data_IF_440832710290
#
_entry.id   IF_440832710290
#
_cell.length_a   1.000
_cell.length_b   1.000
_cell.length_c   1.000
_cell.angle_alpha   90.00
_cell.angle_beta   90.00
_cell.angle_gamma   90.00
#
_symmetry.space_group_name_H-M   'P 1'
#
loop_
_entity.id
_entity.type
_entity.pdbx_description
1 polymer ?
#
# COMPACT_ATOMS: atom_id res chain seq x y z
N UNK A 1 -6.50 7.48 -32.76
CA UNK A 1 -5.91 7.71 -31.02
C UNK A 1 -5.51 9.71 -31.28
N UNK A 2 -5.04 9.85 -30.06
CA UNK A 2 -4.29 10.98 -29.78
C UNK A 2 -3.00 10.53 -30.04
N UNK A 3 -2.55 11.83 -30.82
CA UNK A 3 -0.94 11.75 -31.34
C UNK A 3 -0.32 12.22 -29.80
N UNK A 4 -0.67 12.86 -29.25
CA UNK A 4 0.54 12.83 -28.21
C UNK A 4 -0.15 12.14 -26.55
N UNK A 5 -1.19 11.74 -26.51
CA UNK A 5 -1.32 11.70 -24.88
C UNK A 5 -2.19 9.73 -25.18
N UNK A 6 -1.86 9.29 -24.13
CA UNK A 6 -2.53 8.61 -23.77
C UNK A 6 -4.37 8.65 -23.71
N UNK A 7 -4.86 7.63 -23.98
CA UNK A 7 -6.08 7.40 -23.68
C UNK A 7 -6.58 5.97 -23.10
N UNK A 8 -5.55 5.08 -23.19
CA UNK A 8 -5.49 3.41 -22.59
C UNK A 8 -4.61 2.99 -22.37
N UNK A 9 -4.65 1.81 -21.81
CA UNK A 9 -3.30 0.92 -21.72
C UNK A 9 -2.94 0.15 -23.01
N UNK A 10 -4.02 0.08 -23.95
CA UNK A 10 -4.05 -0.89 -24.70
C UNK A 10 -2.77 -0.50 -26.17
N UNK A 11 -1.92 0.80 -26.31
CA UNK A 11 -1.14 0.84 -26.84
C UNK A 11 0.09 -0.01 -26.62
N UNK A 12 1.15 -0.13 -27.61
CA UNK A 12 2.63 -0.66 -28.00
C UNK A 12 3.17 -0.08 -26.64
N UNK A 13 3.84 -0.71 -25.98
CA UNK A 13 5.20 -0.32 -24.74
C UNK A 13 5.49 0.55 -24.96
N UNK A 14 6.47 0.68 -26.53
CA UNK A 14 7.23 1.90 -26.46
C UNK A 14 6.31 3.32 -27.10
N UNK A 15 4.93 3.40 -27.72
CA UNK A 15 4.12 4.50 -27.76
C UNK A 15 3.86 4.89 -26.33
N UNK A 16 3.27 3.90 -25.37
CA UNK A 16 2.97 4.63 -23.96
C UNK A 16 4.00 5.09 -23.22
N UNK A 17 4.90 4.76 -22.83
CA UNK A 17 6.24 5.05 -22.71
C UNK A 17 6.53 7.06 -23.40
N UNK A 18 6.50 6.99 -24.57
CA UNK A 18 6.92 8.15 -25.54
C UNK A 18 5.96 8.94 -24.72
N UNK A 19 4.37 8.37 -25.10
CA UNK A 19 3.45 9.48 -24.72
C UNK A 19 3.33 9.64 -22.98
N UNK A 20 4.01 9.01 -22.30
CA UNK A 20 4.16 9.41 -20.45
C UNK A 20 5.10 10.68 -20.38
N UNK A 21 6.11 9.99 -21.07
CA UNK A 21 7.31 11.87 -20.77
C UNK A 21 6.67 12.80 -21.48
N UNK A 22 6.03 12.70 -22.38
CA UNK A 22 4.84 14.04 -23.21
C UNK A 22 4.01 14.40 -22.29
N UNK A 23 3.52 13.57 -21.26
CA UNK A 23 2.05 13.76 -20.14
C UNK A 23 3.71 14.37 -19.15
N UNK A 24 4.17 13.97 -18.46
CA UNK A 24 5.16 14.11 -17.37
C UNK A 24 5.86 15.54 -17.75
N UNK A 25 6.18 15.67 -19.01
CA UNK A 25 6.57 17.32 -19.38
C UNK A 25 6.03 18.43 -19.14
N UNK A 26 4.71 18.06 -20.19
CA UNK A 26 3.94 19.22 -19.98
C UNK A 26 3.04 19.44 -18.47
N UNK A 27 3.16 18.35 -17.64
CA UNK A 27 2.66 18.49 -16.45
C UNK A 27 3.12 19.53 -15.41
N UNK A 28 4.54 18.94 -15.32
CA UNK A 28 5.84 19.68 -15.21
C UNK A 28 5.69 20.97 -14.72
N UNK A 29 5.50 21.92 -13.67
CA UNK A 29 5.74 23.59 -13.76
C UNK A 29 6.49 23.60 -12.41
N UNK A 30 7.45 23.93 -12.78
CA UNK A 30 8.48 24.54 -11.27
C UNK A 30 8.04 25.10 -10.28
N UNK A 31 6.75 26.36 -10.94
CA UNK A 31 6.69 27.43 -10.28
C UNK A 31 5.34 26.44 -8.90
N UNK A 32 5.32 24.91 -9.25
CA UNK A 32 4.11 24.67 -8.48
C UNK A 32 5.24 23.28 -7.19
N UNK A 33 5.37 23.34 -6.68
CA UNK A 33 6.44 22.34 -5.55
C UNK A 33 5.42 21.65 -4.99
N UNK A 34 3.52 21.69 -4.98
CA UNK A 34 2.81 20.64 -4.57
C UNK A 34 2.89 19.87 -5.75
N UNK A 35 2.86 19.84 -6.84
CA UNK A 35 2.72 19.33 -7.77
C UNK A 35 3.15 18.32 -7.97
N UNK A 36 2.60 16.92 -6.96
CA UNK A 36 3.94 15.89 -7.11
C UNK A 36 3.73 14.78 -7.68
N UNK A 37 4.25 13.91 -8.30
CA UNK A 37 4.09 12.71 -8.36
C UNK A 37 4.83 11.08 -7.56
N UNK A 38 3.25 11.32 -7.42
CA UNK A 38 3.70 9.79 -6.48
C UNK A 38 3.39 8.50 -6.40
N UNK A 39 3.30 7.95 -8.04
CA UNK A 39 3.52 7.11 -9.02
C UNK A 39 5.25 6.40 -8.91
N UNK A 40 6.38 7.78 -8.46
CA UNK A 40 7.87 6.97 -8.62
C UNK A 40 8.23 6.86 -6.94
N UNK A 41 8.90 6.16 -7.08
CA UNK A 41 9.81 5.02 -6.00
C UNK A 41 9.14 5.40 -4.94
N UNK A 42 9.71 5.64 -4.00
CA UNK A 42 8.88 5.45 -2.42
C UNK A 42 8.02 6.42 -2.02
N UNK A 43 7.68 7.58 -2.84
CA UNK A 43 6.22 8.84 -3.03
C UNK A 43 5.17 7.67 -2.95
N UNK A 44 4.96 6.76 -3.72
CA UNK A 44 4.11 5.29 -3.54
C UNK A 44 3.52 4.69 -2.37
N UNK A 45 4.27 4.83 -1.65
CA UNK A 45 3.81 4.78 0.02
C UNK A 45 3.74 5.26 0.99
N UNK A 46 3.29 6.49 0.36
CA UNK A 46 3.14 7.59 1.44
C UNK A 46 1.73 7.62 1.57
N UNK A 47 1.16 7.88 3.03
CA UNK A 47 0.56 6.94 4.01
C UNK A 47 0.35 5.93 4.22
N UNK A 48 0.81 5.08 3.56
CA UNK A 48 0.73 3.24 3.51
C UNK A 48 2.25 2.92 4.37
N UNK A 49 3.36 3.62 4.82
CA UNK A 49 4.41 3.30 5.79
C UNK A 49 4.40 4.34 6.46
N UNK A 50 5.34 4.05 7.77
CA UNK A 50 6.01 4.98 8.66
C UNK A 50 7.58 5.77 7.81
N UNK A 51 7.96 6.39 8.75
CA UNK A 51 8.90 7.13 7.97
C UNK A 51 10.62 5.76 8.00
N UNK A 52 10.32 4.47 9.03
CA UNK A 52 10.79 3.75 8.48
C UNK A 52 10.90 2.58 7.66
N UNK A 53 9.38 3.25 6.87
CA UNK A 53 8.90 2.17 5.78
C UNK A 53 8.60 0.94 6.05
N UNK A 54 7.86 1.15 7.50
CA UNK A 54 7.20 -0.16 8.17
C UNK A 54 5.35 -0.19 7.94
N UNK A 55 5.10 -0.81 7.23
CA UNK A 55 3.52 -0.80 6.74
C UNK A 55 2.99 -0.06 7.98
N UNK A 56 1.57 0.52 8.03
CA UNK A 56 1.04 1.30 8.96
C UNK A 56 -0.36 1.22 8.26
N UNK A 57 -1.58 1.35 9.27
CA UNK A 57 -2.95 1.27 9.06
C UNK A 57 -3.05 2.56 10.42
N UNK A 58 -4.52 3.06 9.69
CA UNK A 58 -5.19 4.02 11.00
C UNK A 58 -5.29 3.01 12.17
N UNK A 59 -5.58 3.84 13.30
CA UNK A 59 -5.66 3.41 14.58
C UNK A 59 -6.98 4.10 15.24
N UNK A 60 -7.51 3.77 16.79
CA UNK A 60 -8.51 4.20 17.36
C UNK A 60 -8.10 5.35 17.70
N UNK A 61 -6.66 5.86 17.62
CA UNK A 61 -6.92 7.41 18.14
C UNK A 61 -6.87 8.45 17.26
N UNK A 62 -6.77 8.11 15.72
CA UNK A 62 -7.00 9.10 14.97
C UNK A 62 -8.35 8.93 14.41
N UNK A 63 -9.13 10.14 14.94
CA UNK A 63 -10.53 10.66 14.82
C UNK A 63 -10.46 10.81 12.53
N UNK A 64 -11.80 10.01 12.71
CA UNK A 64 -12.46 10.62 11.12
C UNK A 64 -13.72 10.83 11.08
N UNK A 65 -13.78 12.09 10.48
CA UNK A 65 -14.99 13.23 10.50
C UNK A 65 -15.32 12.28 9.17
N UNK A 66 -16.60 13.05 8.80
CA UNK A 66 -17.32 13.32 7.27
C UNK A 66 -17.03 14.23 5.97
N UNK A 67 -16.98 13.81 5.26
CA UNK A 67 -16.86 14.60 4.29
C UNK A 67 -17.86 15.02 3.04
N UNK A 68 -19.32 14.81 3.85
CA UNK A 68 -20.52 15.17 3.18
C UNK A 68 -20.87 16.26 3.42
N UNK A 69 -21.06 16.94 2.46
CA UNK A 69 -21.66 18.58 2.43
C UNK A 69 -23.41 18.25 2.75
N UNK A 70 -24.05 17.42 2.27
CA UNK A 70 -25.64 17.32 2.66
C UNK A 70 -25.82 15.93 2.86
N UNK A 71 -27.05 15.97 3.86
CA UNK A 71 -27.28 14.65 4.48
C UNK A 71 -27.75 13.78 3.93
N UNK A 72 -27.49 13.00 2.73
CA UNK A 72 -27.87 12.17 1.92
C UNK A 72 -27.05 10.89 2.31
N UNK A 73 -27.69 9.57 2.64
CA UNK A 73 -27.37 8.89 3.66
C UNK A 73 -26.67 7.57 3.18
N UNK A 74 -26.48 7.17 1.52
CA UNK A 74 -26.19 5.98 1.04
C UNK A 74 -24.69 5.90 1.00
N UNK A 75 -23.75 6.77 1.56
CA UNK A 75 -22.16 6.39 1.96
C UNK A 75 -21.15 7.31 2.24
N UNK A 76 -20.91 7.88 3.70
CA UNK A 76 -20.63 8.85 3.68
C UNK A 76 -19.19 9.00 3.72
N UNK A 77 -18.53 9.36 2.73
CA UNK A 77 -16.97 9.96 2.81
C UNK A 77 -16.37 10.17 3.81
N UNK A 78 -15.66 9.50 3.92
CA UNK A 78 -14.41 10.02 5.53
C UNK A 78 -13.31 10.39 4.93
N UNK A 79 -12.47 11.00 5.63
CA UNK A 79 -11.02 11.37 6.11
C UNK A 79 -10.82 11.32 7.19
N UNK A 80 -9.48 11.47 7.46
CA UNK A 80 -8.96 12.15 9.09
C UNK A 80 -9.25 13.30 9.21
N UNK A 81 -10.16 13.64 10.54
CA UNK A 81 -10.69 15.13 10.75
C UNK A 81 -10.19 16.47 10.78
N UNK A 82 -8.36 16.52 10.45
CA UNK A 82 -7.79 17.77 10.18
C UNK A 82 -7.83 17.43 9.19
N UNK A 83 -8.13 16.59 8.40
CA UNK A 83 -7.50 16.76 7.03
C UNK A 83 -9.26 17.18 6.27
N UNK A 84 -10.14 16.58 7.01
CA UNK A 84 -11.38 16.82 6.62
C UNK A 84 -11.85 18.87 6.87
N UNK A 85 -10.91 19.16 8.08
CA UNK A 85 -11.15 20.74 8.45
C UNK A 85 -10.53 21.33 7.37
N UNK A 86 -9.40 21.33 7.01
CA UNK A 86 -8.52 21.70 6.33
C UNK A 86 -9.41 21.96 5.07
N UNK A 87 -9.66 20.67 4.26
CA UNK A 87 -10.33 20.74 3.37
C UNK A 87 -11.81 21.41 2.77
N UNK A 88 -12.61 21.43 3.94
CA UNK A 88 -13.75 22.02 3.74
C UNK A 88 -13.26 24.08 3.61
N UNK A 89 -11.96 24.21 4.67
CA UNK A 89 -12.11 25.45 4.64
C UNK A 89 -11.74 25.51 3.51
N UNK A 90 -10.55 25.18 2.59
CA UNK A 90 -10.11 24.86 1.26
C UNK A 90 -11.40 25.33 0.36
N UNK A 91 -12.31 24.35 0.46
CA UNK A 91 -14.10 24.37 -0.47
C UNK A 91 -14.41 25.29 -0.42
N UNK A 92 -14.41 26.00 0.56
CA UNK A 92 -15.28 27.44 1.55
C UNK A 92 -14.55 28.54 0.43
N UNK A 93 -13.39 28.31 0.09
CA UNK A 93 -12.20 29.10 -0.39
C UNK A 93 -12.68 29.12 -1.98
N UNK A 94 -12.99 27.87 -2.86
CA UNK A 94 -13.17 27.95 -4.10
C UNK A 94 -14.79 28.33 -4.29
N UNK A 95 -15.57 28.22 -3.58
CA UNK A 95 -17.12 29.16 -3.02
C UNK A 95 -17.30 30.56 -3.32
N UNK A 96 -15.98 30.79 -2.19
CA UNK A 96 -15.99 32.41 -2.25
C UNK A 96 -15.32 33.45 -3.34
N UNK A 97 -14.40 32.34 -4.03
CA UNK A 97 -13.56 33.23 -5.03
C UNK A 97 -14.58 33.09 -6.63
N UNK A 98 -15.06 31.62 -6.77
CA UNK A 98 -16.82 32.00 -7.59
C UNK A 98 -17.20 32.76 -7.52
N UNK A 99 -18.24 33.00 -6.36
CA UNK A 99 -19.23 34.22 -6.01
C UNK A 99 -18.54 35.50 -6.53
N UNK A 100 -17.55 35.96 -6.24
CA UNK A 100 -17.24 37.25 -6.59
C UNK A 100 -16.26 37.43 -8.07
N UNK A 101 -16.60 36.09 -8.75
CA UNK A 101 -15.76 36.15 -10.34
C UNK A 101 -14.59 35.86 -10.53
N UNK A 102 -13.60 35.61 -9.24
CA UNK A 102 -12.77 35.47 -9.62
C UNK A 102 -11.59 34.18 -10.25
N UNK A 103 -12.39 33.14 -10.24
CA UNK A 103 -12.05 32.00 -10.73
C UNK A 103 -14.05 31.82 -11.68
N UNK A 104 -13.20 31.12 -12.57
CA UNK A 104 -14.42 30.63 -13.72
C UNK A 104 -15.73 29.39 -12.91
N UNK A 105 -16.65 29.69 -13.18
CA UNK A 105 -18.21 29.63 -12.20
C UNK A 105 -17.96 27.97 -13.37
N UNK A 106 -17.62 27.94 -14.80
CA UNK A 106 -18.49 26.91 -15.51
C UNK A 106 -17.71 25.43 -15.89
N UNK A 107 -16.02 25.71 -14.73
CA UNK A 107 -14.95 24.29 -14.99
C UNK A 107 -16.14 23.77 -14.35
N UNK A 108 -16.11 22.16 -14.97
CA UNK A 108 -17.46 21.40 -13.72
C UNK A 108 -16.57 20.91 -13.17
N UNK A 109 -14.89 20.41 -12.77
CA UNK A 109 -14.12 20.09 -11.18
C UNK A 109 -13.40 20.80 -10.55
N UNK A 110 -13.33 22.05 -10.83
CA UNK A 110 -12.63 22.84 -10.49
C UNK A 110 -13.35 24.44 -10.14
N UNK A 111 -14.45 24.87 -10.13
CA UNK A 111 -15.07 25.33 -9.78
C UNK A 111 -16.12 25.18 -8.28
N UNK A 112 -16.09 23.91 -8.27
CA UNK A 112 -16.67 23.37 -6.80
C UNK A 112 -16.52 22.36 -6.36
N UNK A 113 -15.41 21.81 -5.45
CA UNK A 113 -14.93 20.93 -5.34
C UNK A 113 -16.21 19.97 -4.09
N UNK A 114 -15.74 18.74 -5.34
CA UNK A 114 -17.02 17.86 -5.19
C UNK A 114 -16.13 16.29 -4.39
N UNK A 115 -16.47 16.13 -3.79
CA UNK A 115 -15.42 14.45 -2.85
C UNK A 115 -16.04 13.21 -3.61
N UNK A 116 -15.27 12.60 -4.34
CA UNK A 116 -15.56 11.45 -5.11
C UNK A 116 -15.10 10.55 -4.57
N UNK A 117 -13.93 10.03 -4.19
CA UNK A 117 -12.79 8.89 -3.42
C UNK A 117 -12.51 9.84 -1.80
N UNK A 118 -12.37 8.68 -0.81
CA UNK A 118 -12.07 9.41 0.18
C UNK A 118 -11.39 7.50 0.50
N UNK A 119 -10.91 7.85 2.73
CA UNK A 119 -10.79 6.54 3.22
C UNK A 119 -11.80 5.08 3.01
N UNK A 120 -10.81 4.42 2.63
CA UNK A 120 -11.62 2.73 2.55
C UNK A 120 -10.41 2.01 3.87
N UNK A 121 -11.23 1.63 4.48
CA UNK A 121 -10.60 0.04 5.64
C UNK A 121 -9.47 -0.41 4.68
N UNK A 122 -8.59 -0.36 5.14
CA UNK A 122 -7.52 -1.16 4.64
C UNK A 122 -7.77 -2.79 4.60
N UNK A 123 -8.44 -3.23 6.13
CA UNK A 123 -8.50 -4.31 6.33
C UNK A 123 -9.74 -5.09 5.56
N UNK A 124 -10.65 -4.23 5.10
CA UNK A 124 -11.44 -4.71 4.21
C UNK A 124 -11.45 -4.70 2.58
N UNK A 125 -10.15 -4.29 2.38
CA UNK A 125 -10.02 -4.59 0.93
C UNK A 125 -8.87 -5.57 1.10
N UNK A 126 -7.93 -5.44 2.01
CA UNK A 126 -7.36 -6.90 2.45
C UNK A 126 -8.11 -8.49 2.26
N UNK A 127 -9.45 -8.43 3.38
CA UNK A 127 -10.25 -9.36 3.16
C UNK A 127 -10.71 -9.91 1.79
N UNK A 128 -11.09 -8.95 1.24
CA UNK A 128 -11.47 -9.39 -0.22
C UNK A 128 -10.18 -9.98 -1.36
N UNK A 129 -8.99 -9.16 -1.42
CA UNK A 129 -8.04 -9.91 -1.57
C UNK A 129 -7.81 -11.34 -1.29
N UNK A 130 -7.16 -11.38 0.26
CA UNK A 130 -6.79 -12.25 0.43
C UNK A 130 -7.62 -13.69 0.52
N UNK A 131 -8.81 -13.26 0.16
CA UNK A 131 -10.16 -14.67 -0.90
C UNK A 131 -9.57 -15.23 -1.95
N UNK A 132 -9.35 -14.30 -2.70
CA UNK A 132 -9.07 -14.67 -4.09
C UNK A 132 -7.74 -15.20 -4.15
N UNK A 133 -6.80 -14.87 -2.81
CA UNK A 133 -5.62 -15.57 -3.30
C UNK A 133 -5.46 -17.14 -2.49
N UNK A 134 -6.35 -17.48 -1.52
CA UNK A 134 -6.35 -18.38 -0.82
C UNK A 134 -7.26 -19.20 -1.95
N UNK A 135 -8.32 -18.91 -2.33
CA UNK A 135 -8.82 -19.94 -3.76
C UNK A 135 -7.91 -19.89 -4.53
N UNK A 136 -7.14 -19.45 -4.99
CA UNK A 136 -5.53 -19.68 -5.88
C UNK A 136 -4.92 -20.88 -5.06
N UNK A 137 -4.22 -20.74 -3.53
CA UNK A 137 -3.42 -21.56 -3.31
C UNK A 137 -4.31 -23.13 -3.26
N UNK A 138 -5.79 -22.96 -2.92
CA UNK A 138 -6.34 -23.99 -2.49
C UNK A 138 -6.50 -24.83 -3.86
N UNK A 139 -6.95 -24.23 -5.07
CA UNK A 139 -6.97 -24.41 -6.57
C UNK A 139 -5.45 -25.22 -7.16
N UNK A 140 -4.42 -24.64 -6.45
CA UNK A 140 -3.11 -25.24 -7.19
C UNK A 140 -2.84 -26.59 -6.00
N UNK A 141 -3.42 -26.53 -4.94
CA UNK A 141 -3.18 -27.95 -3.91
C UNK A 141 -3.93 -29.09 -4.58
N UNK A 142 -5.17 -28.82 -4.94
CA UNK A 142 -6.17 -29.88 -6.00
C UNK A 142 -5.35 -30.08 -7.17
N UNK A 143 -5.02 -29.17 -8.05
CA UNK A 143 -4.45 -29.57 -9.41
C UNK A 143 -2.95 -30.39 -8.82
N UNK A 144 -2.41 -30.21 -7.84
CA UNK A 144 -0.91 -30.98 -8.10
C UNK A 144 -1.27 -32.40 -7.14
N UNK A 145 -2.58 -32.93 -7.04
CA UNK A 145 -2.81 -33.83 -6.29
C UNK A 145 -2.41 -34.06 -4.56
N UNK A 146 -1.75 -32.44 -4.45
CA UNK A 146 -1.60 -32.31 -2.83
C UNK A 146 -2.08 -33.25 -1.67
N UNK A 147 -1.16 -34.42 -1.35
CA UNK A 147 -2.00 -34.92 -0.06
C UNK A 147 -1.22 -34.68 1.48
N UNK A 148 -1.71 -34.42 2.65
CA UNK A 148 -1.42 -34.65 4.06
C UNK A 148 -2.58 -35.33 4.85
N UNK A 149 -2.07 -35.77 6.26
CA UNK A 149 -2.98 -36.23 6.60
C UNK A 149 -3.61 -35.31 7.83
N UNK A 150 -2.21 -34.27 7.93
CA UNK A 150 -2.27 -33.17 9.71
C UNK A 150 -1.88 -31.85 9.27
N UNK A 151 -2.04 -31.16 9.98
CA UNK A 151 -1.78 -29.72 9.83
C UNK A 151 -0.09 -29.58 9.45
N UNK A 152 0.83 -30.44 9.94
CA UNK A 152 2.26 -30.19 10.02
C UNK A 152 2.55 -30.48 8.50
N UNK A 153 2.55 -31.56 7.94
CA UNK A 153 2.74 -32.22 6.65
C UNK A 153 1.61 -31.30 5.72
N UNK A 154 0.66 -30.57 6.41
CA UNK A 154 0.09 -29.97 5.09
C UNK A 154 0.79 -28.21 5.25
N UNK A 155 1.33 -28.08 6.26
CA UNK A 155 2.18 -26.43 6.91
C UNK A 155 3.59 -26.84 5.57
N UNK A 156 4.10 -27.69 5.67
CA UNK A 156 5.17 -27.84 4.66
C UNK A 156 5.18 -28.25 3.56
N UNK A 157 3.86 -28.39 2.88
CA UNK A 157 3.45 -28.76 1.27
C UNK A 157 2.91 -27.04 0.66
N UNK A 158 2.64 -26.60 1.76
CA UNK A 158 2.09 -25.50 1.15
C UNK A 158 2.53 -24.25 0.96
N UNK A 159 3.92 -23.97 2.32
CA UNK A 159 4.97 -23.05 1.74
C UNK A 159 5.24 -22.63 0.87
N UNK A 160 6.26 -23.64 0.14
CA UNK A 160 6.32 -23.08 -1.02
C UNK A 160 5.49 -22.69 -1.89
N UNK A 161 4.25 -23.03 -2.13
CA UNK A 161 3.01 -22.60 -2.82
C UNK A 161 2.57 -21.17 -2.84
N UNK A 162 2.52 -20.72 -0.85
CA UNK A 162 2.43 -19.28 -0.88
C UNK A 162 3.40 -18.70 -1.13
N UNK A 163 4.74 -18.99 -1.14
CA UNK A 163 6.02 -18.32 -1.46
C UNK A 163 6.44 -17.78 -2.64
N UNK A 164 6.33 -19.21 -3.50
CA UNK A 164 6.06 -18.32 -5.07
C UNK A 164 4.97 -17.68 -5.79
N UNK A 165 3.31 -17.47 -4.66
CA UNK A 165 2.72 -16.70 -5.06
C UNK A 165 2.81 -15.49 -4.77
N UNK A 166 3.44 -15.25 -3.21
CA UNK A 166 4.02 -14.24 -2.82
C UNK A 166 4.68 -13.21 -3.23
N UNK A 167 5.80 -13.67 -4.75
CA UNK A 167 6.69 -12.93 -5.35
C UNK A 167 5.39 -11.97 -6.75
N UNK A 168 4.38 -12.57 -6.39
CA UNK A 168 3.45 -11.43 -7.57
C UNK A 168 2.06 -10.50 -6.78
N UNK A 169 1.93 -11.94 -5.54
CA UNK A 169 0.91 -11.33 -5.21
C UNK A 169 0.58 -11.10 -3.66
N UNK A 170 0.56 -10.47 -3.09
CA UNK A 170 1.04 -10.56 -1.79
C UNK A 170 0.12 -11.13 -0.83
N UNK A 171 0.55 -12.15 0.20
CA UNK A 171 -0.16 -12.65 1.25
C UNK A 171 -0.45 -12.26 2.28
N UNK A 172 0.86 -11.61 2.80
CA UNK A 172 0.84 -11.38 4.16
C UNK A 172 0.14 -9.12 3.72
N UNK A 173 -1.09 -9.21 5.37
CA UNK A 173 -1.17 -7.81 5.09
C UNK A 173 -0.42 -6.85 4.89
N UNK A 174 0.84 -6.64 5.59
CA UNK A 174 2.47 -5.83 5.58
C UNK A 174 3.06 -5.77 3.69
N UNK A 175 2.87 -7.08 3.39
CA UNK A 175 3.14 -6.74 1.75
C UNK A 175 1.60 -6.26 1.45
N UNK A 176 0.33 -6.82 1.55
CA UNK A 176 -0.73 -5.96 0.62
C UNK A 176 -0.56 -4.46 0.76
N UNK A 177 -0.18 -3.62 1.94
CA UNK A 177 -0.27 -2.38 2.20
C UNK A 177 0.92 -1.76 1.16
N UNK A 178 1.73 -2.43 1.16
CA UNK A 178 2.72 -1.51 0.04
C UNK A 178 2.55 -2.18 -1.02
N UNK A 179 1.46 -3.09 -1.80
CA UNK A 179 1.35 -3.12 -3.15
C UNK A 179 0.88 -2.38 -3.21
N UNK A 180 0.49 -2.95 -5.11
CA UNK A 180 -0.43 -1.77 -6.27
C UNK A 180 -1.70 -2.49 -5.61
N UNK A 181 -1.96 -3.19 -4.67
CA UNK A 181 -3.43 -3.37 -4.82
C UNK A 181 -4.12 -2.89 -3.33
N UNK A 182 -3.27 -2.29 -2.88
CA UNK A 182 -3.90 -1.72 -1.54
C UNK A 182 -3.53 0.56 -1.77
N UNK A 183 -4.68 1.24 -2.85
CA UNK A 183 -4.50 2.42 -2.81
C UNK A 183 -4.21 3.24 -1.84
N UNK A 184 -3.77 4.63 -2.31
CA UNK A 184 -3.40 5.46 -1.26
C UNK A 184 -4.37 6.13 -0.19
N UNK A 185 -5.63 5.95 -0.04
CA UNK A 185 -7.04 6.29 0.04
C UNK A 185 -7.30 5.27 1.69
N UNK A 186 -6.44 4.29 2.04
CA UNK A 186 -6.07 3.68 3.23
C UNK A 186 -5.73 4.39 4.30
N UNK A 187 -4.79 5.35 4.21
CA UNK A 187 -4.50 6.27 5.22
C UNK A 187 -5.27 7.01 5.63
N UNK A 188 -6.54 7.83 4.62
CA UNK A 188 -7.48 8.86 5.09
C UNK A 188 -6.63 10.28 5.23
N UNK A 189 -5.81 9.87 4.68
CA UNK A 189 -4.74 11.26 3.84
C UNK A 189 -5.30 12.08 2.56
N UNK A 190 -5.89 10.98 1.91
CA UNK A 190 -5.98 11.12 0.36
C UNK A 190 -7.59 11.37 0.31
N UNK A 191 -7.78 12.20 -0.53
CA UNK A 191 -9.01 12.95 -1.20
C UNK A 191 -9.41 12.86 -2.67
N UNK A 192 -10.16 12.01 -3.22
CA UNK A 192 -10.25 12.50 -5.09
C UNK A 192 -11.38 13.12 -5.15
N UNK A 193 -11.71 14.40 -5.77
CA UNK A 193 -12.49 15.25 -6.12
C UNK A 193 -13.09 15.06 -7.36
N UNK A 194 -12.45 13.81 -8.02
CA UNK A 194 -12.94 12.99 -9.43
C UNK A 194 -13.21 11.99 -9.47
N UNK A 195 -14.14 11.20 -10.18
CA UNK A 195 -13.96 9.87 -10.65
C UNK A 195 -13.77 9.81 -11.95
N UNK A 196 -12.40 9.52 -12.21
CA UNK A 196 -12.07 9.31 -14.06
C UNK A 196 -10.85 8.81 -14.16
N UNK A 197 -10.87 7.67 -15.01
CA UNK A 197 -9.93 7.05 -15.51
C UNK A 197 -8.67 7.47 -15.28
N UNK A 198 -7.66 6.81 -14.36
CA UNK A 198 -6.41 7.66 -13.96
C UNK A 198 -5.43 6.76 -15.73
N UNK A 199 -5.41 6.52 -16.05
CA UNK A 199 -5.00 5.65 -17.29
C UNK A 199 -5.43 6.69 -19.08
N UNK A 200 -6.13 7.42 -18.52
CA UNK A 200 -6.34 8.65 -19.69
C UNK A 200 -5.97 9.94 -19.79
N UNK A 201 -4.55 10.11 -20.14
CA UNK A 201 -3.75 11.32 -20.06
C UNK A 201 -4.30 12.78 -21.13
N UNK A 202 -5.19 12.00 -21.71
CA UNK A 202 -5.83 13.27 -22.63
C UNK A 202 -6.31 14.03 -21.56
N UNK A 203 -7.49 13.24 -21.06
CA UNK A 203 -8.70 13.46 -20.62
C UNK A 203 -7.81 14.51 -19.12
N UNK A 204 -7.22 14.05 -18.36
CA UNK A 204 -6.22 14.55 -17.89
C UNK A 204 -6.04 16.06 -17.48
N UNK A 205 -4.91 16.11 -18.99
CA UNK A 205 -4.70 17.36 -19.54
C UNK A 205 -6.29 18.20 -20.05
N UNK A 206 -6.72 17.57 -20.50
CA UNK A 206 -8.26 18.82 -20.86
C UNK A 206 -9.49 19.04 -19.55
N UNK A 207 -9.25 18.38 -18.46
CA UNK A 207 -10.29 18.57 -17.58
C UNK A 207 -9.56 19.53 -16.41
N UNK A 208 -8.26 19.04 -16.41
CA UNK A 208 -7.27 19.71 -15.10
C UNK A 208 -6.60 20.39 -15.68
N UNK A 209 -5.41 20.25 -16.41
CA UNK A 209 -4.26 21.13 -17.00
C UNK A 209 -5.07 22.72 -17.11
N UNK A 210 -5.62 22.19 -18.28
CA UNK A 210 -5.93 22.92 -19.45
C UNK A 210 -7.55 24.16 -18.69
N UNK A 211 -7.46 23.42 -17.56
CA UNK A 211 -8.71 24.52 -16.87
C UNK A 211 -8.73 25.74 -16.70
N UNK A 212 -9.14 26.59 -17.06
CA UNK A 212 -9.00 28.00 -16.14
C UNK A 212 -8.49 28.69 -14.86
N UNK A 213 -8.99 27.70 -14.33
CA UNK A 213 -9.13 27.56 -12.32
C UNK A 213 -7.58 26.55 -12.25
N UNK A 214 -6.90 26.17 -12.80
CA UNK A 214 -5.78 25.23 -12.52
C UNK A 214 -4.66 25.50 -11.41
N UNK A 215 -4.49 26.87 -12.00
CA UNK A 215 -3.62 27.79 -11.44
C UNK A 215 -3.86 27.83 -9.62
N UNK A 216 -5.16 28.56 -9.91
CA UNK A 216 -5.54 28.87 -8.10
C UNK A 216 -5.92 27.45 -7.98
N UNK A 217 -6.13 26.10 -7.90
CA UNK A 217 -6.34 25.49 -7.46
C UNK A 217 -4.82 25.03 -6.91
N UNK A 218 -3.97 24.79 -7.58
CA UNK A 218 -2.95 24.53 -6.77
C UNK A 218 -2.55 25.21 -5.62
N UNK A 219 -2.47 26.54 -6.28
CA UNK A 219 -1.98 27.70 -5.13
C UNK A 219 -2.69 27.61 -4.05
N UNK A 220 -4.81 27.30 -3.73
CA UNK A 220 -4.89 26.98 -2.71
C UNK A 220 -4.65 25.50 -2.13
N UNK A 221 -4.23 24.36 -3.15
CA UNK A 221 -4.13 23.00 -2.15
C UNK A 221 -2.35 23.36 -1.51
N UNK A 222 -1.86 24.35 -1.82
CA UNK A 222 -0.52 24.21 -1.13
C UNK A 222 -0.72 25.46 0.11
N UNK A 223 -1.65 26.45 -0.23
CA UNK A 223 -2.42 26.98 1.14
C UNK A 223 -2.64 26.70 2.16
N UNK A 224 -3.61 25.24 1.91
CA UNK A 224 -4.11 24.45 2.91
C UNK A 224 -3.66 22.83 3.39
N UNK A 225 -2.50 23.16 3.38
CA UNK A 225 -1.14 21.86 3.20
C UNK A 225 -1.28 20.77 2.34
N UNK A 226 -2.35 20.92 1.20
CA UNK A 226 -2.29 19.54 0.11
C UNK A 226 -1.18 19.70 -0.64
N UNK A 227 -0.79 18.58 -1.49
CA UNK A 227 -0.01 18.51 -2.38
C UNK A 227 -1.45 18.26 -3.57
N UNK A 228 -0.91 17.85 -5.02
CA UNK A 228 -1.76 17.46 -5.67
C UNK A 228 -0.66 16.46 -6.58
N UNK A 229 -1.16 14.85 -6.71
CA UNK A 229 -0.83 14.21 -7.71
C UNK A 229 -1.04 14.32 -8.81
N UNK A 230 0.75 14.82 -9.40
CA UNK A 230 0.57 15.06 -10.95
C UNK A 230 0.45 13.78 -11.71
N UNK A 231 0.00 12.40 -11.19
CA UNK A 231 -0.41 11.19 -12.19
C UNK A 231 -1.92 11.20 -12.27
N UNK A 232 -2.35 11.54 -11.23
CA UNK A 232 -3.97 11.61 -11.09
C UNK A 232 -4.23 13.01 -10.60
N UNK A 233 -4.77 14.13 -11.24
CA UNK A 233 -4.70 15.30 -10.75
C UNK A 233 -5.96 15.80 -9.92
N UNK A 234 -6.85 14.92 -9.81
CA UNK A 234 -7.81 15.22 -9.28
C UNK A 234 -7.67 14.45 -7.40
N UNK A 235 -6.60 14.37 -7.15
CA UNK A 235 -5.80 13.24 -6.11
C UNK A 235 -5.23 14.14 -5.21
N UNK A 236 -5.64 14.29 -4.25
CA UNK A 236 -5.36 15.82 -3.33
C UNK A 236 -4.53 14.98 -2.03
N UNK A 237 -3.50 15.15 -1.00
CA UNK A 237 -2.38 15.01 -0.44
C UNK A 237 -2.55 15.51 0.69
N UNK A 238 -3.19 15.39 1.74
CA UNK A 238 -2.43 15.56 2.80
C UNK A 238 -1.17 15.73 3.60
N UNK A 239 -0.14 17.31 3.16
CA UNK A 239 1.35 16.87 3.47
C UNK A 239 1.62 16.98 4.61
N UNK A 240 1.46 16.14 5.67
CA UNK A 240 1.48 15.76 7.03
C UNK A 240 2.44 16.31 7.19
N UNK A 241 3.76 17.26 6.56
CA UNK A 241 4.80 17.75 6.66
C UNK A 241 4.89 19.39 7.06
N UNK A 242 3.72 19.78 6.11
CA UNK A 242 3.47 21.17 5.88
C UNK A 242 2.89 22.07 7.36
N UNK A 243 3.23 23.09 7.65
CA UNK A 243 2.97 24.19 8.33
C UNK A 243 1.67 24.29 8.46
N UNK A 244 1.21 24.32 7.52
CA UNK A 244 -0.79 24.59 7.21
C UNK A 244 -1.30 23.22 7.73
N UNK A 245 -0.63 21.86 7.38
CA UNK A 245 -1.43 20.44 7.91
C UNK A 245 -1.34 20.46 9.10
N UNK A 246 0.00 20.55 10.02
CA UNK A 246 0.01 20.57 11.21
C UNK A 246 -0.84 21.60 12.12
N UNK A 247 -1.05 22.70 11.70
CA UNK A 247 -1.81 23.76 12.21
C UNK A 247 -3.32 23.14 12.38
N UNK A 248 -3.70 22.01 11.35
CA UNK A 248 -5.20 21.83 11.75
C UNK A 248 -4.95 20.59 12.61
N UNK A 249 -3.67 19.63 12.46
CA UNK A 249 -3.49 18.20 12.97
C UNK A 249 -3.50 18.97 14.71
N UNK A 250 -2.87 19.88 15.02
CA UNK A 250 -2.61 20.40 16.27
C UNK A 250 -3.67 20.62 17.30
N UNK A 251 -4.85 20.36 16.59
CA UNK A 251 -6.22 20.84 17.11
C UNK A 251 -6.45 19.40 17.71
N UNK A 252 -6.44 18.38 17.18
CA UNK A 252 -6.39 17.03 17.55
C UNK A 252 -5.26 16.63 18.38
N UNK A 253 -4.51 17.26 18.74
CA UNK A 253 -3.27 16.43 19.61
C UNK A 253 -2.15 16.10 18.82
N UNK A 254 -1.93 16.01 17.66
CA UNK A 254 -0.63 16.30 16.89
C UNK A 254 -0.14 17.22 16.54
N UNK A 255 1.43 17.28 16.99
CA UNK A 255 2.11 18.60 16.86
C UNK A 255 2.96 18.97 15.70
N UNK A 256 3.40 17.20 15.26
CA UNK A 256 4.52 16.72 14.45
C UNK A 256 4.10 15.87 13.34
N UNK A 257 4.52 15.71 12.41
CA UNK A 257 4.64 14.43 11.11
C UNK A 257 4.80 13.65 12.33
N UNK A 258 5.68 13.34 13.32
CA UNK A 258 6.05 12.10 14.18
C UNK A 258 4.90 11.58 15.10
N UNK A 259 4.26 13.03 15.37
CA UNK A 259 2.90 12.37 16.45
C UNK A 259 2.15 12.02 15.40
N UNK A 260 1.97 12.39 14.60
CA UNK A 260 1.07 11.74 13.57
C UNK A 260 0.72 10.23 13.50
N UNK A 261 1.85 9.95 12.65
CA UNK A 261 2.19 8.34 12.16
C UNK A 261 2.44 7.75 13.86
N UNK A 262 3.23 7.94 14.71
CA UNK A 262 3.41 6.93 15.90
C UNK A 262 1.86 7.17 16.74
N UNK A 263 1.35 8.19 16.76
CA UNK A 263 0.12 8.17 17.75
C UNK A 263 -1.22 7.47 16.76
N UNK A 264 -1.38 8.13 15.64
CA UNK A 264 -2.64 8.01 14.80
C UNK A 264 -2.88 6.51 13.84
N UNK A 265 -1.41 5.95 14.11
CA UNK A 265 -1.21 4.93 13.34
C UNK A 265 -0.70 3.32 13.82
N UNK A 266 -1.22 2.23 13.60
CA UNK A 266 -0.31 0.99 13.96
C UNK A 266 0.27 0.22 13.14
N UNK A 267 1.59 -0.26 13.38
CA UNK A 267 1.90 -1.17 12.26
C UNK A 267 1.44 -2.37 11.77
N UNK A 268 0.96 -2.22 10.65
CA UNK A 268 0.11 -3.45 9.89
C UNK A 268 0.48 -4.81 10.50
N UNK A 269 1.47 -4.89 10.73
CA UNK A 269 2.09 -6.41 11.33
C UNK A 269 1.95 -6.89 12.16
N UNK A 270 0.91 -6.20 12.90
CA UNK A 270 0.59 -6.50 14.79
C UNK A 270 -1.48 -6.65 14.35
N UNK A 271 -1.77 -6.64 13.23
CA UNK A 271 -2.94 -7.20 13.23
C UNK A 271 -2.65 -8.73 11.94
N UNK A 272 -1.70 -8.39 11.19
CA UNK A 272 -1.45 -9.84 10.15
C UNK A 272 -1.04 -11.03 11.42
N UNK A 273 -0.13 -10.67 12.56
CA UNK A 273 0.60 -12.22 13.09
C UNK A 273 -0.32 -12.89 13.55
N UNK A 274 -1.30 -12.54 14.21
CA UNK A 274 -2.53 -12.97 14.88
C UNK A 274 -3.29 -13.58 14.31
N UNK A 275 -3.67 -12.98 12.76
CA UNK A 275 -4.35 -13.99 11.72
C UNK A 275 -4.07 -14.75 11.14
N UNK A 276 -2.90 -14.50 10.71
CA UNK A 276 -1.72 -16.01 10.03
C UNK A 276 -2.35 -17.30 9.78
N UNK A 277 -2.42 -17.49 11.22
CA UNK A 277 -2.72 -18.92 11.71
C UNK A 277 -3.98 -19.35 11.35
N UNK A 278 -5.12 -18.41 11.60
CA UNK A 278 -6.47 -18.70 11.45
C UNK A 278 -6.79 -18.96 9.46
N UNK A 279 -5.58 -18.08 9.00
CA UNK A 279 -5.86 -17.88 7.23
C UNK A 279 -5.35 -19.47 6.81
N UNK A 280 -3.89 -19.72 7.57
CA UNK A 280 -3.85 -21.35 6.89
C UNK A 280 -4.38 -22.14 7.39
N UNK A 281 -5.07 -22.18 8.68
CA UNK A 281 -6.12 -23.06 8.90
C UNK A 281 -7.32 -23.65 8.34
N UNK A 282 -7.70 -21.95 7.66
CA UNK A 282 -9.17 -22.01 6.36
C UNK A 282 -8.73 -21.97 5.57
N UNK A 283 -7.46 -22.82 4.65
CA UNK A 283 -6.66 -23.30 3.68
C UNK A 283 -6.47 -23.99 3.87
N UNK A 284 -6.46 -25.28 4.94
CA UNK A 284 -6.56 -26.58 5.61
C UNK A 284 -7.39 -27.16 5.33
N UNK A 285 -8.50 -26.66 6.10
CA UNK A 285 -10.03 -26.79 5.83
C UNK A 285 -10.52 -27.17 4.59
N UNK A 286 -10.39 -26.08 3.85
CA UNK A 286 -10.83 -25.93 2.48
C UNK A 286 -9.66 -26.79 1.14
N UNK A 287 -8.92 -27.59 1.65
CA UNK A 287 -7.93 -28.42 0.75
C UNK A 287 -8.14 -29.61 0.82
N UNK A 288 -8.37 -30.04 2.71
CA UNK A 288 -8.22 -31.50 3.29
C UNK A 288 -9.70 -32.12 2.09
N UNK A 289 -9.04 -33.66 1.67
CA UNK A 289 -9.96 -34.84 1.44
C UNK A 289 -9.50 -35.46 1.89
N UNK A 290 -10.09 -37.09 2.34
CA UNK A 290 -9.99 -38.45 2.30
C UNK A 290 -9.12 -38.98 1.00
N UNK A 291 -8.03 -39.52 1.28
CA UNK A 291 -7.83 -40.30 0.19
C UNK A 291 -6.82 -41.50 0.58
N UNK A 292 -6.58 -42.36 -0.06
CA UNK A 292 -6.37 -43.78 0.15
C UNK A 292 -4.77 -44.16 -0.18
N UNK A 293 -4.20 -44.95 0.48
CA UNK A 293 -2.61 -45.79 0.56
C UNK A 293 -2.96 -46.73 0.46
N UNK A 294 -1.95 -47.34 -0.37
CA UNK A 294 -1.83 -48.74 -0.81
C UNK A 294 -0.51 -49.43 -0.07
N UNK A 295 -0.64 -50.25 0.78
CA UNK A 295 0.92 -50.68 0.94
C UNK A 295 0.94 -52.10 1.23
N UNK A 296 2.01 -52.21 0.41
CA UNK A 296 2.57 -53.78 0.23
C UNK A 296 3.10 -54.35 1.39
N UNK A 297 2.66 -55.68 1.84
CA UNK A 297 2.63 -56.42 2.68
C UNK A 297 3.90 -57.26 2.64
N UNK A 298 4.77 -58.15 3.61
CA UNK A 298 5.70 -58.64 3.25
C UNK A 298 5.46 -59.71 2.78
N UNK A 299 4.41 -60.48 2.49
CA UNK A 299 3.88 -61.42 1.93
C UNK A 299 3.62 -60.96 0.36
N UNK A 300 3.74 -60.32 -0.15
CA UNK A 300 3.40 -60.08 -1.68
C UNK A 300 1.80 -59.70 -2.10
N UNK A 301 1.02 -59.53 -0.43
CA UNK A 301 -0.09 -58.67 -0.59
C UNK A 301 -0.12 -57.53 -0.38
N UNK A 302 -1.29 -56.66 -0.60
CA UNK A 302 -1.74 -55.14 -0.83
C UNK A 302 -3.21 -54.77 0.19
N UNK A 303 -2.83 -54.13 1.00
CA UNK A 303 -3.79 -53.46 2.01
C UNK A 303 -3.80 -52.11 1.47
N UNK A 304 -4.96 -51.45 1.61
CA UNK A 304 -5.53 -50.36 1.35
C UNK A 304 -6.23 -49.41 2.82
N UNK A 305 -5.54 -48.51 3.31
CA UNK A 305 -5.68 -47.53 4.15
C UNK A 305 -6.86 -46.44 3.73
N UNK A 306 -7.38 -45.97 4.45
CA UNK A 306 -8.11 -44.69 4.15
C UNK A 306 -7.69 -43.76 4.79
N UNK A 307 -6.64 -42.58 4.30
CA UNK A 307 -6.34 -41.99 5.50
C UNK A 307 -7.43 -40.41 5.58
N UNK A 308 -7.82 -40.33 7.00
CA UNK A 308 -8.80 -38.82 6.68
C UNK A 308 -7.82 -37.88 7.86
N UNK A 309 -7.98 -36.75 6.83
CA UNK A 309 -7.23 -35.81 7.45
C UNK A 309 -7.53 -35.19 9.23
N UNK A 310 -6.29 -35.18 10.03
CA UNK A 310 -6.81 -34.63 11.57
C UNK A 310 -7.66 -33.35 11.23
N UNK A 311 -9.05 -33.36 12.52
CA UNK A 311 -9.61 -31.81 12.38
C UNK A 311 -8.93 -30.69 13.61
N UNK A 312 -9.04 -29.48 13.15
CA UNK A 312 -8.26 -28.98 13.82
C UNK A 312 -9.42 -27.75 14.16
N UNK A 313 -9.06 -27.43 14.98
CA UNK A 313 -10.28 -25.95 15.66
C UNK A 313 -9.80 -24.67 16.22
N UNK A 314 -9.88 -23.72 15.78
CA UNK A 314 -9.74 -22.05 16.29
C UNK A 314 -9.35 -21.68 17.65
N UNK A 315 -10.19 -22.55 18.08
CA UNK A 315 -9.65 -22.60 20.19
C UNK A 315 -8.74 -22.94 20.61
N UNK A 316 -7.61 -23.70 19.49
CA UNK A 316 -6.47 -24.24 20.39
C UNK A 316 -5.90 -23.65 18.87
N UNK A 317 -5.01 -23.03 18.83
CA UNK A 317 -4.17 -21.98 17.67
C UNK A 317 -2.39 -22.48 18.08
N UNK A 318 -2.35 -23.01 19.15
CA UNK A 318 -0.92 -23.25 19.80
C UNK A 318 -0.42 -24.71 19.07
N UNK A 319 -1.79 -25.70 19.17
CA UNK A 319 -1.91 -26.92 18.14
C UNK A 319 -1.99 -26.76 16.62
N UNK A 320 -1.98 -25.57 15.97
CA UNK A 320 -1.82 -25.34 14.69
C UNK A 320 -0.50 -25.17 14.28
N UNK A 321 0.24 -23.88 14.88
CA UNK A 321 1.76 -23.65 14.33
C UNK A 321 2.20 -23.18 15.62
N UNK A 322 3.49 -23.57 16.02
CA UNK A 322 4.07 -22.83 17.39
C UNK A 322 4.71 -21.01 16.56
N UNK A 323 4.74 -20.70 17.51
CA UNK A 323 5.00 -18.65 16.68
C UNK A 323 6.40 -18.65 16.38
N UNK A 324 7.32 -19.69 16.67
CA UNK A 324 8.72 -20.00 16.06
C UNK A 324 8.36 -20.09 14.50
N UNK A 325 7.62 -21.45 14.52
CA UNK A 325 7.26 -21.63 12.75
C UNK A 325 6.21 -20.66 12.12
N UNK A 326 5.50 -19.92 12.83
CA UNK A 326 4.96 -18.65 12.43
C UNK A 326 6.05 -17.63 11.97
N UNK A 327 6.48 -17.01 13.05
CA UNK A 327 7.75 -16.30 12.43
C UNK A 327 8.50 -16.99 11.30
N UNK A 328 9.01 -17.95 11.52
CA UNK A 328 9.86 -18.21 10.31
C UNK A 328 9.37 -18.54 8.96
N UNK A 329 8.00 -19.14 9.14
CA UNK A 329 7.39 -18.88 7.33
C UNK A 329 6.75 -17.52 7.20
N UNK A 330 6.57 -16.42 8.28
CA UNK A 330 6.08 -14.92 8.02
C UNK A 330 7.45 -14.22 7.54
N UNK A 331 8.45 -14.71 7.97
CA UNK A 331 9.93 -14.16 7.30
C UNK A 331 9.91 -14.54 6.09
N UNK A 332 9.77 -15.58 5.53
CA UNK A 332 10.32 -16.40 4.57
C UNK A 332 9.01 -15.66 3.23
N UNK A 333 7.52 -15.43 3.62
CA UNK A 333 6.65 -14.65 2.75
C UNK A 333 7.11 -13.65 2.61
N UNK A 334 7.06 -12.63 3.36
CA UNK A 334 7.45 -10.76 3.44
C UNK A 334 8.67 -11.09 2.78
N UNK A 335 10.00 -11.58 2.50
CA UNK A 335 11.18 -12.00 2.17
C UNK A 335 11.05 -11.87 0.66
N UNK A 336 9.57 -12.81 0.23
CA UNK A 336 9.46 -13.09 -1.15
C UNK A 336 8.61 -11.98 -1.81
N UNK A 337 7.93 -11.40 -1.06
CA UNK A 337 6.72 -9.99 -1.81
C UNK A 337 7.85 -8.88 -1.44
N UNK A 338 8.69 -8.90 -0.79
CA UNK A 338 9.53 -7.20 -0.83
C UNK A 338 10.81 -7.42 -1.66
N UNK A 339 11.11 -8.49 -2.42
CA UNK A 339 11.76 -8.50 -4.01
C UNK A 339 13.49 -8.28 -3.19
N UNK A 340 13.48 -8.33 -1.72
CA UNK A 340 14.97 -7.69 -1.42
C UNK A 340 16.34 -8.11 -1.92
N UNK A 341 17.12 -8.14 -2.26
CA UNK A 341 18.46 -8.75 -2.64
C UNK A 341 19.35 -9.04 -1.80
N UNK A 342 18.77 -9.70 -0.68
CA UNK A 342 19.30 -10.13 0.42
C UNK A 342 20.24 -11.75 -0.58
N UNK A 343 21.27 -12.06 -0.44
CA UNK A 343 21.97 -12.93 -0.51
C UNK A 343 21.23 -13.75 0.58
N UNK A 344 21.94 -14.85 0.17
CA UNK A 344 21.76 -16.41 0.94
C UNK A 344 22.28 -16.77 2.56
N UNK A 345 23.54 -15.67 2.37
CA UNK A 345 24.18 -15.55 3.43
C UNK A 345 23.25 -14.80 4.52
N UNK A 346 23.03 -13.39 3.88
CA UNK A 346 22.51 -12.17 4.77
C UNK A 346 20.96 -12.55 5.09
N UNK A 347 20.11 -13.32 4.70
CA UNK A 347 18.92 -14.04 5.31
C UNK A 347 19.56 -15.18 6.14
N UNK A 348 20.53 -15.66 5.91
CA UNK A 348 20.62 -16.16 7.35
C UNK A 348 21.13 -15.71 8.72
N UNK A 349 21.73 -14.90 8.37
CA UNK A 349 22.47 -13.80 9.70
C UNK A 349 21.59 -13.20 9.80
N UNK A 350 20.26 -12.36 8.80
CA UNK A 350 18.84 -11.90 9.76
C UNK A 350 18.37 -12.79 10.55
N UNK A 351 17.80 -14.01 10.12
CA UNK A 351 17.27 -15.38 10.80
C UNK A 351 17.35 -15.57 11.84
N UNK A 352 19.18 -15.50 12.16
CA UNK A 352 19.76 -16.53 13.26
C UNK A 352 19.40 -14.94 14.37
N UNK A 353 19.56 -13.65 14.11
CA UNK A 353 19.51 -12.40 15.03
C UNK A 353 18.18 -12.31 15.22
N UNK A 354 17.07 -12.70 14.41
CA UNK A 354 15.84 -12.70 14.69
C UNK A 354 14.97 -13.59 15.71
N UNK A 355 15.86 -14.78 15.24
CA UNK A 355 15.17 -15.53 16.27
C UNK A 355 16.05 -15.81 18.00
N UNK A 356 17.22 -14.97 17.59
CA UNK A 356 17.91 -14.49 19.25
C UNK A 356 16.70 -13.41 19.92
N UNK A 357 16.28 -12.63 18.83
CA UNK A 357 15.52 -11.51 19.42
C UNK A 357 14.38 -11.78 20.25
N UNK A 358 13.91 -12.86 19.13
CA UNK A 358 12.27 -13.86 19.57
C UNK A 358 12.69 -14.54 21.22
N UNK A 359 13.49 -15.28 21.25
CA UNK A 359 13.56 -15.60 22.53
C UNK A 359 13.78 -14.54 23.77
N UNK A 360 14.18 -13.14 23.58
CA UNK A 360 14.67 -12.64 24.25
C UNK A 360 13.06 -11.47 24.76
N UNK A 361 12.35 -11.40 23.92
CA UNK A 361 11.56 -10.50 23.51
C UNK A 361 10.01 -11.11 22.97
N UNK A 362 10.18 -11.57 22.91
CA UNK A 362 8.76 -12.55 22.09
C UNK A 362 8.55 -12.11 20.74
N UNK A 363 7.11 -13.01 20.24
CA UNK A 363 6.90 -13.05 18.81
C UNK A 363 6.70 -11.78 17.78
N UNK A 364 5.68 -10.70 19.02
CA UNK A 364 5.83 -9.28 18.11
C UNK A 364 7.01 -8.23 18.00
N UNK A 365 7.29 -8.31 18.90
CA UNK A 365 9.02 -7.44 18.79
C UNK A 365 9.94 -8.24 17.87
N UNK A 366 9.89 -9.48 17.34
CA UNK A 366 10.62 -9.89 16.84
C UNK A 366 10.46 -9.55 15.27
N UNK A 367 8.75 -9.57 15.04
CA UNK A 367 8.12 -9.37 14.09
C UNK A 367 8.94 -8.22 13.52
N UNK A 368 8.49 -6.90 14.15
CA UNK A 368 8.87 -5.46 13.58
C UNK A 368 10.27 -5.33 14.02
N UNK A 369 11.19 -6.06 14.58
CA UNK A 369 12.27 -6.10 14.17
C UNK A 369 13.04 -6.68 12.62
N UNK A 370 12.07 -7.36 12.16
CA UNK A 370 12.55 -7.90 10.84
C UNK A 370 11.95 -6.98 9.74
N UNK A 371 10.70 -6.48 10.18
CA UNK A 371 9.96 -5.60 9.37
C UNK A 371 11.10 -4.23 9.03
N UNK A 372 11.48 -3.70 10.12
CA UNK A 372 12.62 -2.89 10.30
C UNK A 372 14.11 -3.27 9.20
N UNK A 373 14.28 -4.84 9.21
CA UNK A 373 15.36 -5.10 8.88
C UNK A 373 15.01 -5.07 7.07
N UNK A 374 13.56 -5.71 6.77
CA UNK A 374 13.82 -5.49 5.53
C UNK A 374 13.60 -4.39 4.78
N UNK A 375 12.78 -3.32 5.90
CA UNK A 375 12.20 -2.05 5.53
C UNK A 375 13.53 -0.95 5.02
N UNK A 376 14.98 -1.34 5.34
CA UNK A 376 16.58 -1.12 5.44
C UNK A 376 16.73 -1.11 3.81
N UNK A 377 16.40 -1.91 3.50
CA UNK A 377 16.68 -1.99 1.68
C UNK A 377 16.28 -0.80 0.76
N UNK A 378 14.98 -0.46 1.15
CA UNK A 378 14.52 1.01 0.32
C UNK A 378 16.36 2.07 0.46
N UNK A 379 16.87 2.04 0.72
CA UNK A 379 18.36 2.56 1.06
C UNK A 379 18.76 1.94 -0.30
N UNK A 380 18.86 1.29 -0.83
CA UNK A 380 19.57 0.75 -2.31
C UNK A 380 19.02 1.27 -3.49
N UNK A 381 19.83 1.40 -4.79
CA UNK A 381 19.96 1.16 -5.98
C UNK A 381 18.73 2.39 -6.64
N UNK A 382 18.04 2.93 -7.15
CA UNK A 382 17.43 3.80 -7.41
C UNK A 382 15.86 3.88 -6.57
N UNK A 383 16.12 4.31 -5.16
CA UNK A 383 15.34 4.56 -3.98
C UNK A 383 15.60 6.10 -4.54
N UNK A 384 14.48 6.97 -3.87
CA UNK A 384 14.72 8.38 -3.48
C UNK A 384 15.69 8.59 -3.08
N UNK A 385 16.43 7.72 -2.16
CA UNK A 385 16.91 8.90 -0.95
C UNK A 385 18.43 8.53 -2.06
N UNK A 386 18.65 7.19 -2.84
CA UNK A 386 19.59 7.25 -4.27
C UNK A 386 18.92 8.17 -5.16
N UNK A 387 18.32 8.63 -5.74
CA UNK A 387 17.86 9.12 -6.56
C UNK A 387 18.42 10.83 -6.14
N UNK A 388 17.66 11.10 -4.79
CA UNK A 388 18.44 12.73 -4.30
C UNK A 388 19.62 12.78 -3.77
N UNK A 389 20.72 11.72 -3.81
CA UNK A 389 22.13 11.49 -3.85
C UNK A 389 22.91 11.90 -4.78
N UNK A 390 21.82 11.41 -5.78
CA UNK A 390 22.38 11.03 -7.43
C UNK A 390 22.49 12.75 -7.93
N UNK A 391 21.55 13.21 -7.69
CA UNK A 391 20.62 14.82 -8.30
C UNK A 391 21.43 15.80 -6.93
N UNK A 392 22.04 15.19 -6.35
CA UNK A 392 22.83 16.35 -5.04
C UNK A 392 24.72 16.51 -5.94
N UNK A 393 25.29 15.38 -6.50
CA UNK A 393 26.54 14.99 -7.38
C UNK A 393 26.20 15.84 -8.47
N UNK A 394 25.11 15.13 -9.57
CA UNK A 394 25.17 16.09 -10.27
C UNK A 394 25.76 17.73 -10.32
N UNK A 395 24.10 18.28 -9.80
CA UNK A 395 24.51 19.79 -9.46
C UNK A 395 25.72 20.17 -8.88
N UNK A 396 26.55 19.12 -7.87
CA UNK A 396 27.61 19.92 -7.62
C UNK A 396 29.02 19.97 -8.12
N UNK A 397 28.88 18.45 -9.12
CA UNK A 397 29.01 18.90 -10.45
C UNK A 397 29.05 19.78 -11.26
N UNK A 398 27.58 20.32 -11.48
CA UNK A 398 27.61 21.48 -12.73
C UNK A 398 27.92 22.82 -11.74
N UNK A 399 28.14 22.59 -10.36
CA UNK A 399 28.53 23.76 -9.85
C UNK A 399 30.23 24.03 -10.17
N UNK A 400 30.87 22.97 -9.90
CA UNK A 400 32.56 22.74 -10.14
C UNK A 400 32.80 23.05 -11.76
N UNK A 401 31.96 22.81 -12.50
CA UNK A 401 32.04 23.14 -13.71
C UNK A 401 32.12 24.59 -14.19
N UNK A 402 31.19 25.22 -13.27
CA UNK A 402 31.12 26.76 -14.27
C UNK A 402 32.01 27.69 -12.90
N UNK A 403 32.51 27.25 -11.92
CA UNK A 403 33.07 27.62 -11.33
C UNK A 403 34.90 27.51 -11.75
N UNK A 404 35.34 26.46 -12.84
CA UNK A 404 36.56 26.30 -13.37
C UNK A 404 36.60 27.01 -14.38
N UNK A 405 35.48 27.92 -14.88
CA UNK A 405 35.15 28.57 -16.19
C UNK A 405 35.06 29.99 -16.41
#
# INVERSE_FOLDING_TARGET
>A
MSIFYKKSNTEGAKSLFDKSLIYDFRLRDERYENLISFEEAEKYLYGRVKQNYIPMEPNANLPFSSLSQTNESANTLQAVSFVVDAFMEMSNQFLKKTTIGQISTSDPNLSILEVKKAYESPKMLYNSHIRTVKDGIVKQIKKSDIKFSNFEEFAHAVSPIIIKMAKTVPFTYSGFIKSRYCPMTVSGLVIEIADADCSDDENKIRTFKNSPNWEFYLNVCKSYGFSVDANVPWRIIADIGSSEMLTYASRYGYTTTNSILNIGYSEAQTTFIPLMRNLLLEIYNQSKRQYQVINVCSDGTTTTEIVRPVEYSVNNPDSILSDMKTLKLYMKIRMAEDESQFTDVEKQRLNSTIKQFYRMKGLLPACRKFEIAIAATFNESGSLTDLVKRDKIVRQEEQDVLSNT
#
